data_IF_839640155613
#
_entry.id   IF_839640155613
#
_cell.length_a   1.000
_cell.length_b   1.000
_cell.length_c   1.000
_cell.angle_alpha   90.00
_cell.angle_beta   90.00
_cell.angle_gamma   90.00
#
_symmetry.space_group_name_H-M   'P 1'
#
loop_
_entity.id
_entity.type
_entity.pdbx_description
1 polymer ?
#
# COMPACT_ATOMS: atom_id res chain seq x y z
N UNK A 1 -25.95 23.37 -3.06
CA UNK A 1 -25.08 22.51 -1.63
C UNK A 1 -23.42 22.08 -2.48
N UNK A 2 -22.99 23.16 -1.52
CA UNK A 2 -21.41 22.47 -1.88
C UNK A 2 -21.12 21.76 -1.68
N UNK A 3 -20.59 20.99 -3.04
CA UNK A 3 -20.25 19.61 -3.20
C UNK A 3 -19.41 19.23 -1.93
N UNK A 4 -19.34 18.42 -1.21
CA UNK A 4 -18.43 17.88 0.40
C UNK A 4 -17.49 17.12 -1.06
N UNK A 5 -16.28 17.78 -0.61
CA UNK A 5 -14.70 17.44 -0.99
C UNK A 5 -14.46 15.88 0.16
N UNK A 6 -13.98 14.89 -0.14
CA UNK A 6 -13.54 14.11 0.78
C UNK A 6 -12.03 13.52 -0.01
N UNK A 7 -11.25 13.78 1.33
CA UNK A 7 -9.82 13.16 0.77
C UNK A 7 -9.81 12.06 1.75
N UNK A 8 -9.18 11.08 1.19
CA UNK A 8 -8.84 10.10 0.86
C UNK A 8 -6.89 9.86 1.33
N UNK A 9 -6.77 9.55 2.54
CA UNK A 9 -5.03 8.85 2.46
C UNK A 9 -5.29 7.70 2.56
N UNK A 10 -4.41 6.92 2.06
CA UNK A 10 -3.91 5.42 2.16
C UNK A 10 -2.57 5.32 2.45
N UNK A 11 -2.65 4.87 3.70
CA UNK A 11 -1.11 4.14 4.55
C UNK A 11 -1.26 2.72 4.75
N UNK A 12 -0.14 2.18 4.12
CA UNK A 12 -0.12 0.62 3.77
C UNK A 12 1.57 0.39 4.75
N UNK A 13 1.93 0.12 5.66
CA UNK A 13 3.18 -0.70 6.52
C UNK A 13 2.79 -2.22 6.21
N UNK A 14 4.26 -2.35 5.73
CA UNK A 14 4.69 -3.78 5.19
C UNK A 14 4.97 -4.65 6.40
N UNK A 15 4.53 -5.66 6.24
CA UNK A 15 4.78 -6.67 7.43
C UNK A 15 4.23 -6.38 8.85
N UNK A 16 3.00 -5.73 8.80
CA UNK A 16 2.41 -5.41 9.85
C UNK A 16 1.05 -6.41 9.61
N UNK A 17 0.72 -7.08 11.20
CA UNK A 17 -0.14 -7.89 11.14
C UNK A 17 -0.82 -7.99 12.38
N UNK A 18 -2.29 -8.55 12.29
CA UNK A 18 -3.24 -8.87 13.58
C UNK A 18 -2.43 -10.15 14.28
N UNK A 19 -1.87 -9.76 15.47
CA UNK A 19 -0.90 -11.07 16.02
C UNK A 19 -1.15 -11.53 17.58
N UNK A 20 -0.97 -12.10 18.13
CA UNK A 20 -1.24 -13.02 19.56
C UNK A 20 -0.47 -11.75 20.19
N UNK A 21 -0.81 -11.17 21.81
CA UNK A 21 -0.10 -10.30 22.69
C UNK A 21 0.23 -11.50 23.58
N UNK A 22 1.69 -11.67 23.04
CA UNK A 22 2.85 -12.31 23.78
C UNK A 22 4.62 -11.59 23.90
N UNK A 23 5.47 -12.22 24.61
CA UNK A 23 6.68 -11.96 24.76
C UNK A 23 7.35 -11.40 23.42
N UNK A 24 6.56 -12.06 22.07
CA UNK A 24 7.65 -12.20 21.00
C UNK A 24 7.28 -11.35 19.99
N UNK A 25 6.39 -10.64 20.60
CA UNK A 25 5.13 -9.55 19.86
C UNK A 25 5.91 -8.47 19.91
N UNK A 26 6.73 -7.39 18.76
CA UNK A 26 7.19 -6.34 19.46
C UNK A 26 6.06 -5.15 19.58
N UNK A 27 5.13 -5.68 19.02
CA UNK A 27 3.96 -4.23 19.29
C UNK A 27 3.40 -4.28 20.78
N UNK A 28 3.41 -5.87 21.50
CA UNK A 28 3.03 -6.11 22.70
C UNK A 28 4.33 -5.43 23.60
N UNK A 29 5.40 -5.72 23.20
CA UNK A 29 6.43 -5.13 23.84
C UNK A 29 6.53 -3.16 24.05
N UNK A 30 5.85 -2.78 22.76
CA UNK A 30 6.04 -1.47 22.93
C UNK A 30 4.87 -0.99 23.58
N UNK A 31 3.86 -1.73 24.04
CA UNK A 31 2.39 -0.89 24.85
C UNK A 31 2.05 -0.14 24.47
N UNK A 32 1.34 0.50 24.52
CA UNK A 32 0.76 2.05 24.24
C UNK A 32 1.35 3.18 23.70
N UNK A 33 2.69 2.67 22.88
CA UNK A 33 3.82 3.78 22.41
C UNK A 33 3.74 2.71 20.81
N UNK A 34 2.84 1.86 20.90
CA UNK A 34 2.22 1.01 19.30
C UNK A 34 1.12 1.45 18.77
N UNK A 35 0.33 2.14 19.72
CA UNK A 35 -1.25 2.50 18.92
C UNK A 35 -1.21 3.98 18.57
N UNK A 36 -2.08 3.57 17.34
CA UNK A 36 -3.22 2.91 17.18
C UNK A 36 -3.04 1.46 16.33
N UNK A 37 -1.70 1.41 16.23
CA UNK A 37 -1.75 0.22 15.54
C UNK A 37 -1.00 -1.25 16.12
N UNK A 38 -1.08 -1.06 17.66
CA UNK A 38 -1.35 -2.18 18.33
C UNK A 38 -2.25 -3.38 18.20
N UNK A 39 -2.95 -3.97 17.10
CA UNK A 39 -4.39 -4.50 17.17
C UNK A 39 -3.75 -6.03 17.48
N UNK A 40 -4.68 -7.03 18.41
CA UNK A 40 -4.38 -7.94 18.76
C UNK A 40 -5.24 -9.06 18.35
N UNK A 41 -5.42 -10.06 18.05
CA UNK A 41 -6.45 -11.09 17.73
C UNK A 41 -7.44 -11.20 18.29
N UNK A 42 -7.59 -11.15 19.67
CA UNK A 42 -8.62 -11.04 20.73
C UNK A 42 -8.73 -10.01 21.61
N UNK A 43 -8.79 -8.97 21.04
CA UNK A 43 -8.84 -7.52 21.28
C UNK A 43 -9.54 -6.87 20.73
N UNK A 44 -10.37 -6.09 21.15
CA UNK A 44 -11.05 -4.90 20.30
C UNK A 44 -10.86 -3.32 20.58
N UNK A 45 -9.99 -3.21 19.58
CA UNK A 45 -9.34 -1.64 20.16
C UNK A 45 -10.45 -0.67 19.88
N UNK A 46 -10.32 0.42 20.79
CA UNK A 46 -11.01 1.45 20.54
C UNK A 46 -10.03 2.42 19.33
N UNK A 47 -10.60 2.74 18.57
CA UNK A 47 -10.12 3.64 17.33
C UNK A 47 -10.19 4.78 17.00
N UNK A 48 -9.39 5.82 16.72
CA UNK A 48 -9.47 6.84 17.20
C UNK A 48 -10.78 7.48 16.05
N UNK A 49 -11.59 8.93 15.94
CA UNK A 49 -11.97 9.45 15.46
C UNK A 49 -13.80 8.25 14.50
N UNK A 50 -13.69 7.56 15.69
CA UNK A 50 -14.88 6.47 15.34
C UNK A 50 -14.47 5.47 14.14
N UNK A 51 -12.85 5.49 13.95
CA UNK A 51 -12.76 4.38 13.17
C UNK A 51 -13.31 2.77 12.81
N UNK A 52 -13.08 2.03 11.83
CA UNK A 52 -13.54 0.75 11.94
C UNK A 52 -12.44 -0.53 11.42
N UNK A 53 -12.24 -1.26 12.39
CA UNK A 53 -11.58 -2.26 12.22
C UNK A 53 -12.00 -3.70 10.94
N UNK A 54 -11.35 -3.34 10.13
CA UNK A 54 -11.70 -4.59 9.24
C UNK A 54 -10.27 -5.61 9.15
N UNK A 55 -11.26 -6.87 9.99
CA UNK A 55 -10.08 -7.89 9.96
C UNK A 55 -10.32 -8.60 8.41
N UNK A 56 -9.14 -9.09 7.36
CA UNK A 56 -8.82 -9.34 6.38
C UNK A 56 -7.74 -10.43 6.41
N UNK A 57 -8.18 -12.08 5.39
CA UNK A 57 -7.48 -13.06 5.29
C UNK A 57 -6.35 -12.08 4.10
N UNK A 58 -5.01 -12.02 4.77
CA UNK A 58 -4.02 -11.71 3.49
C UNK A 58 -3.72 -12.47 2.30
N UNK A 59 -4.21 -14.03 2.68
CA UNK A 59 -4.09 -15.30 1.94
C UNK A 59 -5.08 -15.03 0.82
N UNK A 60 -6.08 -14.71 0.82
CA UNK A 60 -6.85 -14.28 -0.20
C UNK A 60 -7.91 -15.39 -0.89
N UNK A 61 -7.92 -16.77 0.11
CA UNK A 61 -8.15 -18.14 -0.38
C UNK A 61 -7.15 -18.95 -1.27
N UNK A 62 -5.84 -18.11 -1.34
CA UNK A 62 -4.95 -19.09 -1.86
C UNK A 62 -3.99 -19.75 -0.88
N UNK A 63 -3.63 -20.67 -1.09
CA UNK A 63 -2.53 -21.33 -0.57
C UNK A 63 -1.43 -20.41 -0.07
N UNK A 64 -0.73 -20.83 0.58
CA UNK A 64 0.99 -20.38 1.06
C UNK A 64 0.76 -19.28 1.70
N UNK A 65 2.20 -18.89 2.01
CA UNK A 65 2.26 -17.62 3.11
C UNK A 65 2.17 -16.07 2.08
N UNK A 66 1.27 -15.78 2.35
CA UNK A 66 1.16 -13.96 1.78
C UNK A 66 2.06 -13.04 1.36
N UNK A 67 2.49 -12.76 0.59
CA UNK A 67 3.71 -12.31 -0.23
C UNK A 67 3.31 -10.36 -0.92
N UNK A 68 4.39 -9.56 -0.44
CA UNK A 68 4.18 -8.16 -0.65
C UNK A 68 3.95 -8.03 -1.93
N UNK A 69 4.18 -8.69 -3.16
CA UNK A 69 3.94 -8.34 -4.39
C UNK A 69 2.97 -8.70 -5.49
N UNK A 70 2.08 -9.41 -4.75
CA UNK A 70 0.90 -9.85 -5.11
C UNK A 70 0.00 -9.60 -3.96
N UNK A 71 0.23 -8.81 -2.68
CA UNK A 71 -0.28 -8.43 -1.64
C UNK A 71 -1.03 -7.29 -1.75
N UNK A 72 0.66 -6.08 -2.59
CA UNK A 72 0.73 -4.44 -2.87
C UNK A 72 -0.47 -4.73 -4.10
N UNK A 73 0.16 -5.59 -5.38
CA UNK A 73 -0.93 -5.60 -6.15
C UNK A 73 -2.05 -5.56 -6.17
N UNK A 74 -3.10 -6.68 -5.37
CA UNK A 74 -4.39 -6.35 -4.99
C UNK A 74 -4.99 -4.82 -4.41
N UNK A 75 -4.21 -4.89 -3.45
CA UNK A 75 -4.51 -3.39 -2.30
C UNK A 75 -4.49 -2.18 -3.49
N UNK A 76 -3.59 -2.05 -4.39
CA UNK A 76 -3.61 -1.20 -5.65
C UNK A 76 -4.68 -0.89 -6.84
N UNK A 77 -5.01 -2.45 -7.08
CA UNK A 77 -5.57 -2.71 -7.85
C UNK A 77 -7.31 -3.10 -7.58
N UNK A 78 -7.98 -3.86 -6.15
CA UNK A 78 -8.92 -4.28 -6.24
C UNK A 78 -9.20 -5.80 -7.21
N UNK A 79 -8.16 -6.26 -7.74
CA UNK A 79 -7.64 -7.79 -8.37
C UNK A 79 -6.81 -8.36 -7.59
N UNK A 80 -8.11 -10.00 -6.74
CA UNK A 80 -7.07 -10.80 -6.62
C UNK A 80 -5.87 -11.71 -6.97
N UNK A 81 -4.72 -10.57 -7.31
CA UNK A 81 -4.00 -11.05 -7.72
C UNK A 81 -3.10 -12.37 -7.17
N UNK A 82 -3.06 -12.68 -6.17
CA UNK A 82 -2.73 -14.52 -5.99
C UNK A 82 -3.63 -15.72 -6.79
N UNK A 83 -4.63 -15.32 -7.26
CA UNK A 83 -5.67 -16.02 -7.81
C UNK A 83 -5.13 -15.84 -9.05
N UNK A 84 -4.84 -14.62 -9.84
CA UNK A 84 -4.53 -14.88 -10.98
C UNK A 84 -3.42 -15.22 -11.12
N UNK A 85 -2.19 -15.72 -9.95
CA UNK A 85 -0.93 -16.01 -10.15
C UNK A 85 -1.46 -17.24 -9.70
N UNK A 86 -2.45 -17.95 -9.25
CA UNK A 86 -2.37 -19.51 -8.75
C UNK A 86 -1.30 -19.45 -7.22
N UNK A 87 -0.68 -17.99 -6.93
CA UNK A 87 0.15 -18.94 -5.40
C UNK A 87 0.73 -17.21 -5.27
N UNK A 88 1.08 -17.04 -4.15
CA UNK A 88 2.16 -15.69 -3.68
C UNK A 88 3.23 -15.39 -4.19
N UNK A 89 3.06 -13.97 -5.00
CA UNK A 89 4.62 -13.94 -5.57
C UNK A 89 5.32 -12.84 -4.32
N UNK A 90 6.30 -13.43 -3.89
CA UNK A 90 7.15 -12.57 -3.20
C UNK A 90 8.10 -11.39 -4.07
N UNK A 91 8.93 -10.21 -3.22
CA UNK A 91 9.64 -9.40 -4.27
C UNK A 91 8.85 -8.18 -5.21
N UNK A 92 9.10 -7.96 -6.18
CA UNK A 92 8.95 -7.24 -7.26
C UNK A 92 7.65 -8.19 -7.92
N UNK A 93 6.89 -6.98 -8.55
CA UNK A 93 5.85 -7.76 -9.93
C UNK A 93 6.33 -8.19 -10.85
N UNK A 94 6.03 -9.21 -11.21
CA UNK A 94 6.32 -9.93 -12.31
C UNK A 94 5.17 -9.75 -13.42
N UNK A 95 5.42 -9.53 -15.21
CA UNK A 95 4.85 -9.23 -15.90
C UNK A 95 3.17 -9.53 -15.79
N UNK A 96 3.02 -10.33 -15.57
CA UNK A 96 1.50 -11.06 -15.40
C UNK A 96 0.80 -9.68 -14.37
N UNK A 97 1.82 -9.22 -12.91
CA UNK A 97 1.30 -8.73 -11.91
C UNK A 97 1.17 -7.22 -12.58
N UNK A 98 2.16 -6.83 -13.89
CA UNK A 98 2.50 -5.49 -14.02
C UNK A 98 1.49 -5.49 -14.59
N UNK A 99 0.74 -6.15 -15.51
CA UNK A 99 -0.23 -5.92 -16.55
C UNK A 99 -1.25 -5.69 -15.72
N UNK A 100 -1.92 -6.21 -15.00
CA UNK A 100 -3.11 -5.89 -13.96
C UNK A 100 -2.62 -4.33 -13.60
N UNK A 101 -1.93 -3.96 -12.91
CA UNK A 101 -1.32 -2.92 -12.28
C UNK A 101 -1.75 -1.88 -13.45
N UNK A 102 -1.32 -2.06 -14.99
CA UNK A 102 -1.20 -1.11 -15.62
C UNK A 102 -2.80 -0.86 -16.36
N UNK A 103 -3.91 -1.55 -15.90
CA UNK A 103 -4.91 -1.91 -16.53
C UNK A 103 -6.09 -1.09 -15.34
N UNK A 104 -5.68 -1.50 -14.02
CA UNK A 104 -6.61 -1.96 -12.72
C UNK A 104 -6.32 -0.48 -11.95
N UNK A 105 -5.05 0.00 -11.95
CA UNK A 105 -4.15 0.81 -10.50
C UNK A 105 -5.56 2.07 -10.39
N UNK A 106 -5.46 1.97 -9.10
CA UNK A 106 -6.37 2.88 -8.62
C UNK A 106 -6.27 4.32 -9.02
N UNK A 107 -4.50 4.73 -9.21
CA UNK A 107 -4.60 5.99 -9.33
C UNK A 107 -4.99 6.04 -10.76
N UNK A 108 -5.03 4.96 -11.99
CA UNK A 108 -5.51 5.37 -13.32
C UNK A 108 -6.83 5.37 -12.98
N UNK A 109 -7.58 4.66 -12.38
CA UNK A 109 -8.82 4.68 -12.32
C UNK A 109 -9.10 5.89 -11.83
N UNK A 110 -8.77 6.52 -10.65
CA UNK A 110 -8.72 8.32 -10.67
C UNK A 110 -8.67 8.67 -11.40
N UNK A 111 -8.06 8.84 -12.14
CA UNK A 111 -7.24 10.03 -13.37
C UNK A 111 -8.05 9.83 -14.64
N UNK A 112 -8.70 8.52 -15.07
CA UNK A 112 -9.82 8.30 -15.89
C UNK A 112 -10.78 8.91 -15.17
N UNK A 113 -11.48 9.17 -13.94
CA UNK A 113 -12.47 9.81 -13.37
C UNK A 113 -12.57 11.04 -13.04
N UNK A 114 -11.39 11.57 -13.32
CA UNK A 114 -10.71 12.91 -13.61
C UNK A 114 -10.77 13.95 -11.76
N UNK A 115 -10.32 12.23 -11.02
CA UNK A 115 -10.16 13.05 -9.58
C UNK A 115 -9.14 13.51 -9.26
N UNK A 116 -8.79 14.41 -8.48
CA UNK A 116 -7.92 15.34 -7.87
C UNK A 116 -7.78 15.85 -6.93
N UNK A 117 -6.78 16.24 -6.29
CA UNK A 117 -5.02 15.61 -6.39
C UNK A 117 -5.12 14.12 -6.27
N UNK A 118 -4.49 13.40 -7.08
CA UNK A 118 -3.85 12.25 -7.32
C UNK A 118 -2.80 12.27 -6.99
N UNK A 119 -2.03 11.49 -5.92
CA UNK A 119 -0.56 11.51 -5.41
C UNK A 119 -0.13 10.83 -4.81
N UNK A 120 1.08 9.45 -5.41
CA UNK A 120 1.93 9.04 -4.41
C UNK A 120 2.91 9.74 -3.91
N UNK A 121 3.11 9.21 -2.25
CA UNK A 121 3.39 10.62 -1.22
C UNK A 121 4.65 10.13 -1.40
N UNK A 122 5.21 8.79 -1.51
CA UNK A 122 6.64 8.68 -1.16
C UNK A 122 7.73 9.19 -1.90
N UNK A 123 9.04 10.20 -1.74
CA UNK A 123 9.96 10.47 -2.63
C UNK A 123 10.60 9.70 -3.56
N UNK A 124 11.45 9.64 -4.58
CA UNK A 124 12.41 9.08 -5.09
C UNK A 124 13.96 9.73 -4.97
N UNK A 125 14.64 8.94 -4.62
CA UNK A 125 16.22 9.78 -5.31
C UNK A 125 16.75 10.21 -6.34
N UNK A 126 17.86 10.58 -7.12
CA UNK A 126 17.80 10.99 -8.57
C UNK A 126 18.40 9.87 -9.23
N UNK A 127 19.19 9.06 -8.16
CA UNK A 127 19.70 8.21 -8.63
C UNK A 127 19.24 6.36 -9.37
N UNK A 128 17.36 6.56 -8.26
CA UNK A 128 16.29 5.70 -8.93
C UNK A 128 15.99 6.62 -10.73
N UNK A 129 15.81 7.29 -11.06
CA UNK A 129 15.50 7.54 -12.56
C UNK A 129 16.79 7.86 -13.70
N UNK A 130 18.20 8.11 -13.09
CA UNK A 130 19.49 7.55 -13.39
C UNK A 130 19.84 6.49 -13.75
N UNK A 131 19.63 5.54 -12.94
CA UNK A 131 20.24 4.22 -12.89
C UNK A 131 18.85 2.81 -13.41
N UNK A 132 17.58 3.19 -13.47
CA UNK A 132 16.30 2.94 -13.36
C UNK A 132 15.87 1.55 -13.24
N UNK A 133 16.33 1.07 -12.00
CA UNK A 133 16.21 -0.48 -11.61
C UNK A 133 15.26 -1.50 -12.44
N UNK A 134 15.74 -2.07 -13.05
CA UNK A 134 15.36 -3.68 -13.89
C UNK A 134 13.59 -4.09 -13.07
N UNK A 135 13.75 -4.44 -12.05
CA UNK A 135 12.54 -4.62 -11.32
C UNK A 135 12.62 -3.25 -10.27
N UNK A 136 10.71 -3.32 -10.11
CA UNK A 136 10.66 -2.01 -9.72
C UNK A 136 9.06 -2.28 -8.79
N UNK A 137 8.94 -1.97 -7.82
CA UNK A 137 7.91 -2.04 -6.79
C UNK A 137 6.59 -2.09 -7.28
N UNK A 138 5.08 -2.32 -6.94
CA UNK A 138 4.03 -2.53 -7.21
C UNK A 138 3.68 -0.81 -7.61
N UNK A 139 3.98 -0.06 -6.24
CA UNK A 139 3.81 1.06 -6.18
C UNK A 139 4.43 1.99 -7.14
N UNK A 140 5.31 1.87 -7.88
CA UNK A 140 5.96 2.36 -8.90
C UNK A 140 5.36 2.38 -10.42
N UNK A 141 5.09 1.22 -10.39
CA UNK A 141 4.52 0.22 -11.82
C UNK A 141 2.84 1.24 -11.83
N UNK A 142 2.13 1.56 -10.63
CA UNK A 142 1.21 2.01 -10.65
C UNK A 142 0.93 3.26 -10.68
N UNK A 143 2.16 4.02 -10.16
CA UNK A 143 2.01 5.64 -10.58
C UNK A 143 2.68 5.70 -12.12
N UNK A 144 3.48 4.91 -12.88
CA UNK A 144 4.02 4.65 -14.44
C UNK A 144 2.33 4.74 -14.97
N UNK A 145 1.79 3.37 -15.01
CA UNK A 145 0.61 3.36 -15.64
C UNK A 145 -0.22 4.62 -15.46
N UNK A 146 -0.31 5.50 -14.10
CA UNK A 146 -1.87 6.34 -14.52
C UNK A 146 -0.54 7.67 -14.60
N UNK A 147 0.57 7.49 -15.22
CA UNK A 147 1.52 8.68 -15.40
C UNK A 147 1.54 10.04 -14.86
N UNK A 148 1.46 9.67 -13.57
CA UNK A 148 1.63 10.77 -12.48
C UNK A 148 3.22 10.89 -11.87
N UNK A 149 3.19 12.06 -11.68
CA UNK A 149 4.40 12.57 -11.16
C UNK A 149 4.85 12.14 -10.21
N UNK A 150 6.23 11.58 -10.28
CA UNK A 150 7.13 10.97 -8.77
C UNK A 150 7.24 12.06 -7.85
N UNK A 151 7.11 12.19 -6.63
CA UNK A 151 7.60 13.05 -5.60
C UNK A 151 9.24 12.85 -5.67
N UNK A 152 9.85 13.64 -5.73
CA UNK A 152 11.52 13.79 -5.73
C UNK A 152 11.99 14.31 -3.79
N UNK A 153 13.37 14.46 -3.91
CA UNK A 153 13.69 14.96 -2.67
C UNK A 153 13.85 16.34 -2.49
N UNK A 154 13.63 17.55 -3.44
CA UNK A 154 13.03 18.45 -3.60
C UNK A 154 11.71 18.72 -2.89
N UNK A 155 10.51 18.08 -3.16
CA UNK A 155 9.24 17.91 -2.82
C UNK A 155 9.35 17.80 -1.75
N UNK A 156 10.39 16.91 -1.05
CA UNK A 156 10.44 16.40 0.51
C UNK A 156 11.16 17.88 1.34
N UNK A 157 11.81 18.15 0.74
CA UNK A 157 12.64 19.92 1.53
C UNK A 157 11.06 20.03 1.26
N UNK A 158 10.17 20.84 0.30
CA UNK A 158 8.69 21.69 0.65
C UNK A 158 8.06 20.79 0.93
N UNK A 159 8.08 19.83 2.00
CA UNK A 159 7.27 19.21 2.88
C UNK A 159 5.66 18.48 1.70
N UNK A 160 6.39 18.33 0.80
CA UNK A 160 5.04 17.78 -0.83
C UNK A 160 5.46 16.64 -0.77
N UNK A 161 6.83 15.82 0.22
CA UNK A 161 6.53 14.37 -0.07
C UNK A 161 7.01 13.98 1.66
N UNK A 162 7.01 12.52 1.33
CA UNK A 162 7.48 11.54 2.83
C UNK A 162 8.66 10.71 2.05
N UNK A 163 8.94 10.58 3.57
CA UNK A 163 10.43 9.66 3.09
C UNK A 163 10.21 8.40 4.42
N UNK A 164 10.64 7.15 4.00
CA UNK A 164 11.15 6.05 5.50
C UNK A 164 11.95 5.35 5.06
#
# INVERSE_FOLDING_TARGET
>A
MAAKFMAVLLVFIDGLGIGVRNADNPLHLLGTRAEPLAVFQDAEPQLPHNGLLVRTDAALGVEGRPQSASGQTTILTGVNAPAALGFHKQGFPNETLREIIREHSIFLQLRRARIAPNVFANAYTPRFFETRPRWVSATTVAVEAAGLEFRTLQDLIMERALFH
#
